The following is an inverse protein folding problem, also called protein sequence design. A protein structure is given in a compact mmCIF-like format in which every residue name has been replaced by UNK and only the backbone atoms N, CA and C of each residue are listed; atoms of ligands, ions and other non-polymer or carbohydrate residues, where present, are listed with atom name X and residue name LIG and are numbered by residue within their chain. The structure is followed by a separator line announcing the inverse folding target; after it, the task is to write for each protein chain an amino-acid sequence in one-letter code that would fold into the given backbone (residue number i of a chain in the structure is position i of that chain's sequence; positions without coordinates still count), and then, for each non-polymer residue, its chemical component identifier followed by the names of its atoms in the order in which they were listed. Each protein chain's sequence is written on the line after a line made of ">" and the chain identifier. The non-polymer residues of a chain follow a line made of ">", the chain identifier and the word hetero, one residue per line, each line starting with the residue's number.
data_IF_406842395995
#
_entry.id   IF_406842395995
#
_cell.length_a   1.000
_cell.length_b   1.000
_cell.length_c   1.000
_cell.angle_alpha   90.00
_cell.angle_beta   90.00
_cell.angle_gamma   90.00
#
_symmetry.space_group_name_H-M   'P 1'
#
loop_
_entity.id
_entity.type
_entity.pdbx_description
1 polymer ?
#
# COMPACT_ATOMS: atom_id res chain seq x y z
N UNK A 1 29.56 -19.31 -17.44
CA UNK A 1 29.75 -18.17 -16.78
C UNK A 1 28.57 -18.10 -16.19
N UNK A 2 28.04 -17.95 -14.96
CA UNK A 2 26.76 -17.65 -14.53
C UNK A 2 26.72 -16.50 -14.18
N UNK A 3 25.86 -15.73 -15.06
CA UNK A 3 25.18 -14.67 -15.11
C UNK A 3 24.85 -13.96 -13.77
N UNK A 4 26.13 -13.24 -12.83
CA UNK A 4 25.43 -12.42 -11.64
C UNK A 4 24.34 -12.12 -12.08
N UNK A 5 23.32 -12.09 -11.46
CA UNK A 5 22.07 -11.39 -11.45
C UNK A 5 22.13 -10.42 -10.29
N UNK A 6 22.63 -9.45 -10.54
CA UNK A 6 22.79 -8.14 -9.93
C UNK A 6 21.99 -7.27 -9.92
N UNK A 7 20.64 -7.62 -8.91
CA UNK A 7 19.35 -6.57 -8.82
C UNK A 7 20.11 -5.20 -8.79
N UNK A 8 19.89 -4.21 -8.87
CA UNK A 8 20.04 -2.88 -8.96
C UNK A 8 19.90 -2.67 -7.04
N UNK A 9 20.79 -1.54 -6.28
CA UNK A 9 20.78 -1.57 -4.92
C UNK A 9 19.97 -1.31 -4.40
N UNK A 10 19.13 -0.91 -3.37
CA UNK A 10 17.91 -0.96 -2.75
C UNK A 10 18.83 0.47 -2.32
N UNK A 11 18.49 1.44 -2.47
CA UNK A 11 19.19 3.30 -1.45
C UNK A 11 18.27 3.67 -0.56
N UNK A 12 18.95 3.84 0.64
CA UNK A 12 18.28 4.32 1.35
C UNK A 12 18.37 6.06 1.84
N UNK A 13 17.07 6.83 1.80
CA UNK A 13 16.96 8.26 1.83
C UNK A 13 15.64 8.96 2.68
N UNK A 14 16.43 10.19 3.10
CA UNK A 14 15.87 11.09 4.04
C UNK A 14 15.25 12.59 3.15
N UNK A 15 14.16 12.33 3.04
CA UNK A 15 13.09 13.78 2.27
C UNK A 15 12.68 14.04 3.49
N UNK A 16 12.61 15.38 3.31
CA UNK A 16 11.38 16.43 3.97
C UNK A 16 10.59 16.60 3.43
N UNK A 17 8.98 16.85 3.17
CA UNK A 17 8.02 16.91 2.45
C UNK A 17 6.72 16.80 3.66
N UNK A 18 5.94 17.62 3.50
CA UNK A 18 4.85 17.69 4.15
C UNK A 18 4.68 18.17 5.55
N UNK A 19 6.34 18.94 5.83
CA UNK A 19 6.37 19.12 6.93
C UNK A 19 6.83 18.14 7.88
N UNK A 20 7.09 16.90 7.50
CA UNK A 20 7.98 15.71 7.84
C UNK A 20 9.14 15.50 7.09
N UNK A 21 10.00 14.94 8.08
CA UNK A 21 11.29 13.96 7.41
C UNK A 21 10.81 12.65 7.45
N UNK A 22 10.81 11.69 6.05
CA UNK A 22 10.21 10.94 5.78
C UNK A 22 11.56 9.85 5.51
N UNK A 23 11.84 8.55 6.12
CA UNK A 23 12.14 7.43 5.34
C UNK A 23 11.99 7.02 4.20
N UNK A 24 12.72 6.75 3.51
CA UNK A 24 12.45 6.48 1.98
C UNK A 24 13.33 5.05 1.50
N UNK A 25 13.04 4.03 0.74
CA UNK A 25 13.64 3.03 0.44
C UNK A 25 13.22 3.34 -1.26
N UNK A 26 14.79 3.32 -2.31
CA UNK A 26 14.24 3.40 -3.64
C UNK A 26 15.23 2.42 -4.22
N UNK A 27 14.50 2.09 -5.83
CA UNK A 27 15.19 1.08 -6.62
C UNK A 27 15.42 1.64 -8.02
N UNK A 28 16.04 1.16 -8.47
CA UNK A 28 16.10 1.68 -10.59
C UNK A 28 16.42 3.16 -10.34
N UNK A 29 16.67 3.66 -11.79
CA UNK A 29 17.55 4.85 -12.27
C UNK A 29 16.11 5.52 -11.71
N UNK A 30 17.25 6.93 -11.55
CA UNK A 30 16.81 8.03 -10.62
C UNK A 30 15.68 8.86 -11.81
N UNK A 31 16.16 8.66 -13.48
CA UNK A 31 15.41 9.12 -14.17
C UNK A 31 14.11 8.20 -14.98
N UNK A 32 14.04 7.16 -14.42
CA UNK A 32 12.75 5.88 -14.96
C UNK A 32 11.90 6.17 -14.30
N UNK A 33 10.69 6.28 -15.02
CA UNK A 33 9.72 6.15 -14.38
C UNK A 33 8.96 5.73 -13.23
N UNK A 34 8.30 7.13 -12.13
CA UNK A 34 8.47 6.79 -11.01
C UNK A 34 7.18 6.14 -10.61
N UNK A 35 7.36 5.07 -9.56
CA UNK A 35 6.30 3.93 -9.45
C UNK A 35 6.61 4.14 -7.64
N UNK A 36 5.68 4.49 -7.28
CA UNK A 36 5.62 5.04 -5.77
C UNK A 36 4.56 3.68 -5.05
N UNK A 37 5.14 3.54 -4.04
CA UNK A 37 4.90 1.91 -3.23
C UNK A 37 4.33 1.94 -1.91
N UNK A 38 3.29 2.03 -1.25
CA UNK A 38 2.64 2.33 -0.31
C UNK A 38 2.00 1.28 0.83
N UNK A 39 2.71 0.56 1.83
CA UNK A 39 2.59 -0.05 2.90
C UNK A 39 1.09 -0.19 3.39
N UNK A 40 0.86 -0.90 4.19
CA UNK A 40 -0.30 -1.05 5.29
C UNK A 40 -0.20 -1.51 6.52
N UNK A 41 -0.69 -1.91 7.74
CA UNK A 41 -0.85 -1.91 8.48
C UNK A 41 -0.19 -3.34 9.00
N UNK A 42 0.82 -3.61 9.86
CA UNK A 42 1.51 -3.21 10.45
C UNK A 42 3.01 -3.36 10.05
N UNK A 43 2.95 -3.10 8.70
CA UNK A 43 4.06 -3.07 7.95
C UNK A 43 5.16 -1.80 7.94
N UNK A 44 6.14 -1.58 7.57
CA UNK A 44 6.98 -0.48 6.84
C UNK A 44 7.35 -0.61 5.57
N UNK A 45 8.77 0.49 4.86
CA UNK A 45 9.06 0.48 4.03
C UNK A 45 9.54 -1.07 2.79
N UNK A 46 9.74 -1.72 4.05
CA UNK A 46 10.49 -3.22 4.09
C UNK A 46 9.66 -4.49 3.18
N UNK A 47 8.26 -3.73 3.53
CA UNK A 47 7.43 -4.50 2.59
C UNK A 47 7.49 -4.59 1.44
N UNK A 48 7.95 -3.76 0.68
CA UNK A 48 8.09 -4.13 -0.74
C UNK A 48 9.41 -4.28 -0.99
N UNK A 49 10.32 -4.50 -0.57
CA UNK A 49 11.58 -5.19 -0.75
C UNK A 49 11.77 -5.94 -2.32
N UNK A 50 11.24 -6.76 -2.38
CA UNK A 50 10.78 -7.95 -3.62
C UNK A 50 10.44 -7.03 -4.86
N UNK A 51 9.49 -6.02 -4.62
CA UNK A 51 8.83 -5.26 -5.85
C UNK A 51 9.61 -4.08 -6.07
N UNK A 52 10.55 -3.33 -5.05
CA UNK A 52 11.28 -2.68 -5.42
C UNK A 52 12.44 -2.93 -6.48
N UNK A 53 12.85 -4.75 -6.41
CA UNK A 53 14.18 -5.06 -7.00
C UNK A 53 13.49 -5.31 -8.51
N UNK A 54 12.26 -5.86 -8.45
CA UNK A 54 11.55 -6.41 -9.49
C UNK A 54 11.70 -4.86 -10.55
N UNK A 55 10.90 -4.06 -10.04
CA UNK A 55 10.60 -2.59 -10.79
C UNK A 55 11.45 -2.12 -11.09
N UNK A 56 13.00 -1.76 -10.16
CA UNK A 56 13.99 -1.14 -10.21
C UNK A 56 15.12 -2.21 -11.92
N UNK A 57 14.71 -3.21 -11.51
CA UNK A 57 15.55 -3.88 -12.69
C UNK A 57 15.10 -4.07 -14.19
N UNK A 58 13.50 -3.35 -13.84
CA UNK A 58 12.51 -2.88 -14.95
C UNK A 58 13.10 -1.88 -15.72
N UNK A 59 14.11 -0.89 -14.94
CA UNK A 59 14.19 -0.06 -15.42
C UNK A 59 13.34 1.31 -15.03
N UNK A 60 12.00 1.00 -13.88
CA UNK A 60 11.69 2.12 -13.43
C UNK A 60 11.97 2.53 -11.74
N UNK A 61 11.92 3.83 -11.64
CA UNK A 61 12.24 3.98 -10.04
C UNK A 61 11.13 4.03 -9.43
N UNK A 62 11.42 2.92 -8.73
CA UNK A 62 10.80 2.74 -7.57
C UNK A 62 11.33 3.03 -6.03
N UNK A 63 9.85 3.48 -5.62
CA UNK A 63 10.01 4.28 -4.24
C UNK A 63 8.91 3.79 -3.17
N UNK A 64 9.55 3.64 -2.24
CA UNK A 64 8.51 3.22 -0.93
C UNK A 64 9.00 4.12 0.41
N UNK A 65 7.73 4.48 0.68
CA UNK A 65 8.72 5.66 2.09
C UNK A 65 7.98 4.44 3.37
N UNK A 66 8.66 4.50 4.31
CA UNK A 66 7.98 4.79 5.44
C UNK A 66 6.91 5.58 6.03
N UNK A 67 5.42 5.26 5.79
CA UNK A 67 4.40 6.13 6.29
C UNK A 67 4.27 6.84 7.06
N UNK A 68 3.68 8.10 6.91
CA UNK A 68 3.62 8.86 8.32
C UNK A 68 3.05 8.27 9.63
N UNK A 69 4.14 8.12 10.62
CA UNK A 69 3.90 7.23 11.98
C UNK A 69 4.20 6.06 11.82
N UNK A 70 4.91 5.62 10.74
CA UNK A 70 5.71 4.38 10.64
C UNK A 70 6.90 4.05 10.70
N UNK A 71 7.62 2.85 11.33
CA UNK A 71 9.13 2.83 10.84
C UNK A 71 9.87 4.01 11.30
N UNK A 72 10.90 4.74 10.56
CA UNK A 72 11.88 5.13 10.81
C UNK A 72 11.23 6.92 10.32
N UNK A 73 9.92 6.87 9.76
CA UNK A 73 9.35 8.39 9.45
C UNK A 73 9.34 9.14 10.88
N UNK A 74 8.91 10.52 10.59
CA UNK A 74 8.46 11.21 11.91
C UNK A 74 7.00 10.77 12.00
N UNK A 75 6.47 10.79 13.60
CA UNK A 75 5.30 10.29 14.34
C UNK A 75 4.84 11.69 14.70
N UNK A 76 3.67 12.40 14.12
CA UNK A 76 3.21 13.52 14.55
C UNK A 76 1.89 13.11 15.82
N UNK A 77 1.99 14.38 16.64
CA UNK A 77 1.17 14.10 17.51
C UNK A 77 0.05 14.48 17.65
N UNK A 78 -1.23 13.50 18.10
CA UNK A 78 -2.77 13.58 17.66
C UNK A 78 -3.30 12.87 16.37
N UNK A 79 -4.80 12.21 16.60
CA UNK A 79 -5.25 11.71 15.99
C UNK A 79 -5.38 12.56 14.84
N UNK A 80 -5.90 13.73 14.66
CA UNK A 80 -6.15 14.97 13.48
C UNK A 80 -5.06 14.80 12.66
N UNK A 81 -3.54 14.48 13.03
CA UNK A 81 -2.70 14.32 12.43
C UNK A 81 -2.16 13.01 10.73
N UNK A 82 -3.38 11.97 11.29
CA UNK A 82 -3.68 10.88 10.44
C UNK A 82 -4.86 10.87 9.72
N UNK A 83 -5.73 11.82 9.09
CA UNK A 83 -6.23 12.11 8.47
C UNK A 83 -6.22 11.80 6.80
N UNK A 84 -7.32 10.92 6.14
CA UNK A 84 -6.79 10.67 5.00
C UNK A 84 -6.31 11.41 3.94
N UNK A 85 -6.91 12.98 4.27
CA UNK A 85 -6.15 14.02 3.08
C UNK A 85 -5.26 14.18 3.67
N UNK A 86 -4.52 14.32 5.06
CA UNK A 86 -2.65 14.58 5.35
C UNK A 86 -2.40 13.21 5.03
N UNK A 87 -2.33 11.93 4.66
CA UNK A 87 -1.81 10.59 4.64
C UNK A 87 -1.79 11.02 2.78
N UNK A 88 -2.94 11.40 2.51
CA UNK A 88 -2.31 11.47 0.58
C UNK A 88 -1.75 13.17 0.46
N UNK A 89 -1.86 13.84 1.18
CA UNK A 89 -1.30 15.00 1.24
C UNK A 89 0.45 14.66 0.99
N UNK A 90 0.95 13.37 1.67
CA UNK A 90 2.08 13.38 2.25
C UNK A 90 2.68 12.58 1.01
N UNK A 91 1.82 11.50 0.45
CA UNK A 91 1.92 11.38 -1.34
C UNK A 91 2.54 11.66 -1.75
N UNK A 92 1.84 13.29 -2.52
CA UNK A 92 1.73 14.26 -3.02
C UNK A 92 2.78 14.98 -2.89
N UNK A 93 3.43 15.23 -2.10
CA UNK A 93 4.16 16.05 -0.98
C UNK A 93 5.55 15.55 -1.19
N UNK A 94 5.67 14.39 -1.19
CA UNK A 94 6.79 13.15 -1.21
C UNK A 94 6.88 13.42 -3.28
N UNK A 95 5.88 13.13 -3.41
CA UNK A 95 6.72 13.03 -4.90
C UNK A 95 7.17 13.67 -5.53
N UNK A 96 6.56 15.24 -5.38
CA UNK A 96 7.09 16.61 -5.82
C UNK A 96 8.39 16.68 -5.23
N UNK A 97 8.76 16.49 -3.82
CA UNK A 97 10.09 16.56 -3.06
C UNK A 97 11.28 15.98 -3.99
N UNK A 98 10.55 14.49 -4.23
CA UNK A 98 11.42 13.88 -5.39
C UNK A 98 11.94 14.41 -7.03
N UNK A 99 11.29 15.11 -7.59
CA UNK A 99 10.93 15.77 -8.69
C UNK A 99 9.70 15.35 -9.46
N UNK A 100 8.74 14.98 -9.05
CA UNK A 100 8.28 13.93 -9.76
C UNK A 100 6.62 14.45 -9.59
N UNK A 101 5.82 15.07 -10.76
CA UNK A 101 4.34 16.04 -10.94
C UNK A 101 3.32 14.52 -10.98
N UNK A 102 3.07 13.39 -12.01
CA UNK A 102 3.18 12.69 -12.11
C UNK A 102 3.61 10.96 -11.68
N UNK A 103 2.92 10.05 -11.02
CA UNK A 103 3.68 8.23 -10.83
C UNK A 103 2.50 7.65 -11.12
N UNK A 104 3.24 6.02 -10.90
CA UNK A 104 2.30 5.03 -11.27
C UNK A 104 2.21 5.13 -9.21
N UNK A 105 0.78 4.49 -8.15
CA UNK A 105 0.84 4.10 -7.17
C UNK A 105 0.50 2.94 -6.90
N UNK A 106 0.98 2.12 -6.52
CA UNK A 106 0.67 0.63 -5.77
C UNK A 106 0.41 0.80 -4.53
N UNK A 107 -0.75 0.33 -3.64
CA UNK A 107 -1.01 0.00 -2.55
C UNK A 107 -1.05 -1.08 -1.99
N UNK A 108 -1.04 -1.25 -0.62
CA UNK A 108 -1.42 -2.58 0.32
C UNK A 108 -1.93 -2.10 1.47
N UNK A 109 -3.29 -3.00 1.53
CA UNK A 109 -3.93 -1.87 2.94
C UNK A 109 -4.26 -1.05 3.23
N UNK A 110 -3.56 -0.66 4.41
CA UNK A 110 -4.03 1.15 4.67
C UNK A 110 -3.24 2.05 3.45
N UNK A 111 -2.30 1.43 2.58
CA UNK A 111 -1.76 2.38 1.32
C UNK A 111 -2.60 1.85 0.42
N UNK A 112 -3.17 1.43 -0.57
CA UNK A 112 -3.96 0.84 -0.88
C UNK A 112 -5.34 1.96 -0.42
N UNK A 113 -5.90 2.03 0.33
CA UNK A 113 -7.10 2.73 1.11
C UNK A 113 -6.49 4.55 0.97
N UNK A 114 -5.22 4.71 1.18
CA UNK A 114 -4.91 5.93 0.82
C UNK A 114 -4.97 6.55 -1.08
N UNK A 115 -4.15 5.50 -1.32
CA UNK A 115 -4.36 5.26 -2.70
C UNK A 115 -5.69 5.61 -3.69
N UNK A 116 -6.62 4.85 -3.25
CA UNK A 116 -8.04 5.17 -3.56
C UNK A 116 -8.44 6.38 -3.52
N UNK A 117 -8.18 7.06 -2.29
CA UNK A 117 -8.52 8.75 -2.00
C UNK A 117 -7.93 9.84 -3.22
N UNK A 118 -6.65 8.92 -3.16
CA UNK A 118 -5.63 10.34 -3.98
C UNK A 118 -6.40 10.33 -4.98
N UNK A 119 -6.57 8.91 -5.88
CA UNK A 119 -7.40 8.72 -6.87
C UNK A 119 -9.28 9.18 -7.27
N UNK A 120 -9.74 9.70 -6.09
CA UNK A 120 -10.70 10.43 -6.04
C UNK A 120 -10.49 11.46 -6.00
N UNK A 121 -9.60 12.14 -5.13
CA UNK A 121 -9.60 13.37 -5.15
C UNK A 121 -8.85 14.09 -5.87
N UNK A 122 -7.19 13.91 -6.11
CA UNK A 122 -6.27 14.46 -7.02
C UNK A 122 -6.19 13.38 -8.31
N UNK A 123 -7.16 12.94 -8.97
CA UNK A 123 -6.61 11.90 -10.36
C UNK A 123 -5.29 12.83 -11.28
N UNK A 124 -5.32 13.54 -10.92
CA UNK A 124 -4.08 14.49 -12.25
C UNK A 124 -2.78 14.22 -11.89
N UNK A 125 -2.64 13.28 -10.72
CA UNK A 125 -0.82 13.47 -10.45
C UNK A 125 -1.43 11.60 -10.62
N UNK A 126 -1.92 11.28 -10.90
CA UNK A 126 -1.99 9.12 -10.88
C UNK A 126 -1.84 9.26 -12.88
N UNK A 127 -0.91 8.40 -12.76
CA UNK A 127 -0.81 7.94 -14.27
C UNK A 127 -1.80 6.57 -14.49
N UNK A 128 -1.52 5.80 -13.68
CA UNK A 128 -2.52 4.31 -12.99
C UNK A 128 -2.64 3.77 -11.47
N UNK A 129 -3.25 3.36 -11.00
CA UNK A 129 -2.86 2.47 -9.77
C UNK A 129 -2.66 0.74 -9.69
N UNK A 130 -2.49 0.51 -9.03
CA UNK A 130 -2.57 -0.97 -8.48
C UNK A 130 -2.70 -0.97 -7.05
N UNK A 131 -4.19 -2.03 -6.46
CA UNK A 131 -4.18 -2.25 -5.19
C UNK A 131 -4.05 -3.46 -4.87
N UNK A 132 -3.18 -3.87 -3.66
CA UNK A 132 -3.10 -5.16 -3.14
C UNK A 132 -4.07 -5.67 -1.63
N UNK A 133 -5.00 -5.77 -1.85
CA UNK A 133 -5.98 -6.52 -0.91
C UNK A 133 -6.40 -5.38 -0.14
N UNK A 134 -6.91 -4.09 -1.06
CA UNK A 134 -7.46 -2.92 0.21
C UNK A 134 -8.59 -2.77 -0.60
N UNK A 135 -9.92 -2.46 0.44
CA UNK A 135 -10.94 -1.76 -0.76
C UNK A 135 -11.46 -0.44 -0.57
N UNK A 136 -11.83 0.28 -1.78
CA UNK A 136 -12.58 1.12 -1.48
C UNK A 136 -13.26 1.65 -0.29
N UNK A 137 -13.05 2.64 0.62
CA UNK A 137 -13.51 2.82 1.74
C UNK A 137 -15.08 3.19 2.01
N UNK A 138 -15.72 4.03 0.82
CA UNK A 138 -17.36 4.29 0.99
C UNK A 138 -17.87 2.96 0.64
N UNK A 139 -17.07 1.78 -0.72
CA UNK A 139 -17.88 1.05 -0.76
C UNK A 139 -17.14 -0.13 0.08
N UNK A 140 -16.57 -0.07 0.78
CA UNK A 140 -16.41 -1.38 2.56
C UNK A 140 -17.53 -0.87 3.47
N UNK A 141 -17.70 0.91 3.36
CA UNK A 141 -19.20 1.20 4.56
C UNK A 141 -20.10 0.24 4.19
N UNK A 142 -20.75 0.18 2.56
CA UNK A 142 -21.93 -0.17 2.05
C UNK A 142 -21.90 -1.47 1.97
N UNK A 143 -20.55 -2.18 1.64
CA UNK A 143 -20.28 -3.69 1.85
C UNK A 143 -20.67 -4.37 2.47
N UNK A 144 -20.29 -3.78 3.79
CA UNK A 144 -20.30 -4.45 5.33
C UNK A 144 -21.62 -4.11 5.93
N UNK A 145 -23.19 -3.41 5.56
CA UNK A 145 -24.41 -3.34 5.34
C UNK A 145 -25.29 -4.40 5.19
N UNK A 146 -24.62 -5.33 4.16
CA UNK A 146 -25.23 -6.58 4.01
C UNK A 146 -23.94 -7.48 4.17
N UNK A 147 -23.45 -7.92 4.71
CA UNK A 147 -21.93 -8.91 4.76
C UNK A 147 -21.90 -9.15 6.20
N UNK A 148 -22.60 -9.52 7.05
CA UNK A 148 -22.20 -9.81 8.60
C UNK A 148 -21.03 -10.20 8.91
N UNK A 149 -20.49 -11.21 8.53
CA UNK A 149 -19.00 -11.62 8.37
C UNK A 149 -18.01 -10.66 8.40
N UNK A 150 -18.14 -9.43 7.33
CA UNK A 150 -17.12 -8.77 7.48
C UNK A 150 -17.46 -7.94 8.50
N UNK A 151 -17.96 -7.54 9.19
CA UNK A 151 -18.48 -7.12 10.56
C UNK A 151 -17.44 -7.53 11.71
N UNK A 152 -17.78 -9.32 11.45
CA UNK A 152 -16.50 -9.61 12.34
C UNK A 152 -15.31 -9.61 12.06
N UNK A 153 -15.04 -9.54 10.95
CA UNK A 153 -13.54 -9.67 10.11
C UNK A 153 -12.78 -8.32 10.78
N UNK A 154 -13.97 -6.98 10.43
CA UNK A 154 -13.63 -5.74 11.03
C UNK A 154 -14.10 -5.51 12.30
N UNK A 155 -13.61 -6.34 13.36
CA UNK A 155 -14.02 -6.11 15.13
C UNK A 155 -12.72 -5.34 15.53
N UNK A 156 -11.89 -5.82 15.19
CA UNK A 156 -10.52 -4.93 15.60
C UNK A 156 -10.22 -3.58 15.16
N UNK A 157 -10.88 -3.02 14.06
CA UNK A 157 -10.63 -1.73 14.31
C UNK A 157 -11.53 -1.33 15.17
N UNK A 158 -12.80 -1.23 15.55
CA UNK A 158 -13.10 -0.95 16.94
C UNK A 158 -12.42 -1.32 18.06
N UNK A 159 -11.60 -2.39 18.11
CA UNK A 159 -10.91 -2.74 19.41
C UNK A 159 -9.64 -1.35 19.17
N UNK A 160 -9.51 -1.26 18.11
CA UNK A 160 -7.98 -0.01 18.15
C UNK A 160 -8.19 1.30 18.23
N UNK A 161 -9.99 1.93 18.27
CA UNK A 161 -10.62 3.36 18.75
C UNK A 161 -10.35 3.00 20.61
N UNK A 162 -9.89 1.89 21.04
CA UNK A 162 -9.65 2.21 23.01
C UNK A 162 -8.64 2.71 22.75
N UNK A 163 -8.60 4.02 24.31
CA UNK A 163 -7.08 4.50 24.00
C UNK A 163 -6.32 3.74 25.01
N UNK A 164 -5.17 3.25 25.01
CA UNK A 164 -4.17 3.29 25.97
C UNK A 164 -3.96 1.74 25.59
N UNK A 165 -4.75 0.77 25.37
CA UNK A 165 -5.20 -0.68 26.01
C UNK A 165 -4.56 -1.27 24.51
N UNK A 166 -4.83 -0.93 23.12
CA UNK A 166 -4.46 -1.59 22.09
C UNK A 166 -2.83 -1.10 22.15
N UNK A 167 -2.38 -0.30 22.62
CA UNK A 167 -1.22 0.01 22.72
C UNK A 167 0.13 -0.85 23.44
N UNK A 168 -0.87 -1.09 24.84
CA UNK A 168 -0.40 -1.73 26.07
C UNK A 168 -0.46 -3.31 25.40
N UNK A 169 -1.45 -4.09 24.46
CA UNK A 169 -1.74 -5.31 24.08
C UNK A 169 -0.45 -5.89 22.95
N UNK A 170 -0.76 -4.51 22.08
CA UNK A 170 0.14 -4.85 20.76
C UNK A 170 1.40 -4.64 21.01
N UNK A 171 2.21 -4.05 21.94
CA UNK A 171 3.40 -3.89 22.47
C UNK A 171 3.61 -4.78 23.44
N UNK A 172 3.09 -5.63 24.06
CA UNK A 172 3.66 -6.70 25.17
C UNK A 172 4.03 -8.17 24.76
N UNK A 173 4.74 -8.47 25.46
CA UNK A 173 5.85 -9.73 24.93
C UNK A 173 7.02 -9.26 23.87
N UNK A 174 7.42 -8.10 23.71
CA UNK A 174 8.25 -7.53 22.62
C UNK A 174 7.75 -7.59 21.46
N UNK A 175 6.13 -7.32 20.78
CA UNK A 175 5.27 -7.03 20.15
C UNK A 175 5.34 -8.61 19.54
N UNK A 176 5.09 -9.66 20.43
CA UNK A 176 5.11 -10.98 20.34
C UNK A 176 3.67 -11.56 19.98
N UNK A 177 2.47 -10.75 20.13
CA UNK A 177 0.78 -10.76 19.48
C UNK A 177 0.87 -10.27 18.28
N UNK A 178 1.71 -8.95 18.20
CA UNK A 178 1.65 -8.57 16.34
C UNK A 178 2.39 -9.79 15.83
N UNK A 179 3.21 -10.06 16.13
CA UNK A 179 4.42 -11.12 15.22
C UNK A 179 3.30 -12.31 15.21
N UNK A 180 2.74 -12.56 16.52
CA UNK A 180 2.00 -13.86 16.16
C UNK A 180 0.47 -13.85 15.29
N UNK A 181 0.08 -12.14 15.09
CA UNK A 181 -0.64 -12.41 14.27
C UNK A 181 -0.57 -12.12 12.84
N UNK A 182 0.48 -11.93 12.49
CA UNK A 182 0.81 -12.08 11.29
C UNK A 182 1.59 -13.20 10.61
N UNK A 183 2.11 -13.87 11.51
CA UNK A 183 2.73 -15.66 11.36
C UNK A 183 0.71 -16.07 11.04
N UNK A 184 -0.29 -16.36 11.58
CA UNK A 184 -1.46 -16.70 12.15
C UNK A 184 -2.15 -16.23 10.73
N UNK A 185 -2.22 -15.30 10.15
CA UNK A 185 -2.88 -14.68 9.08
C UNK A 185 -2.19 -14.38 7.65
N UNK A 186 -1.21 -15.10 7.74
CA UNK A 186 -0.19 -15.41 6.90
C UNK A 186 -0.37 -17.18 6.01
N UNK A 187 0.60 -17.14 4.74
CA UNK A 187 1.11 -18.69 5.04
C UNK A 187 2.42 -19.11 5.12
N UNK A 188 2.44 -20.30 5.64
CA UNK A 188 3.63 -20.47 6.29
C UNK A 188 4.55 -20.10 5.93
N UNK A 189 6.07 -18.77 6.28
CA UNK A 189 7.17 -19.11 5.44
C UNK A 189 6.93 -17.69 4.83
N UNK A 190 6.03 -16.67 4.69
CA UNK A 190 5.89 -15.42 4.32
C UNK A 190 6.66 -14.50 4.52
N UNK A 191 6.89 -14.66 6.02
CA UNK A 191 7.75 -14.01 6.99
C UNK A 191 8.93 -14.41 7.53
N UNK A 192 10.09 -14.66 7.30
CA UNK A 192 11.44 -14.70 8.07
C UNK A 192 11.54 -14.37 9.23
N UNK A 193 12.62 -14.92 10.01
CA UNK A 193 12.80 -14.34 11.26
C UNK A 193 13.70 -13.34 10.82
N UNK A 194 13.90 -12.61 9.86
CA UNK A 194 14.44 -11.07 9.86
C UNK A 194 13.98 -10.29 9.50
N UNK A 195 12.38 -10.82 8.49
CA UNK A 195 11.27 -9.57 8.36
C UNK A 195 10.42 -9.36 9.88
N UNK A 196 10.53 -10.72 10.55
CA UNK A 196 9.81 -10.24 11.50
C UNK A 196 10.55 -9.51 12.70
N UNK A 197 11.63 -9.48 12.52
CA UNK A 197 12.68 -8.54 13.35
C UNK A 197 13.07 -7.15 13.21
N UNK A 198 12.57 -6.79 11.87
CA UNK A 198 12.90 -5.77 11.37
C UNK A 198 11.13 -5.21 11.42
N UNK A 199 10.19 -5.48 11.02
CA UNK A 199 9.14 -5.18 11.53
C UNK A 199 9.03 -4.65 13.10
N UNK A 200 9.29 -5.51 14.17
CA UNK A 200 9.46 -5.40 15.71
C UNK A 200 9.92 -4.23 15.73
N UNK A 201 11.65 -3.82 14.94
CA UNK A 201 12.49 -2.85 15.33
C UNK A 201 11.44 -1.37 14.98
N UNK A 202 10.83 -1.66 14.02
CA UNK A 202 9.77 -0.56 13.37
C UNK A 202 8.69 -0.10 14.34
N UNK A 203 8.19 -1.36 14.74
CA UNK A 203 6.78 -0.82 15.55
C UNK A 203 7.48 -0.61 16.90
N UNK A 204 8.87 -0.77 17.79
CA UNK A 204 9.20 -0.34 18.84
C UNK A 204 9.99 1.21 18.70
N UNK A 205 10.03 1.36 18.04
CA UNK A 205 10.29 3.01 17.41
C UNK A 205 9.38 4.16 18.47
N UNK A 206 9.90 4.89 19.44
CA UNK A 206 9.04 5.88 20.18
C UNK A 206 8.01 6.45 19.31
N UNK A 207 6.71 6.54 19.85
CA UNK A 207 5.40 6.67 19.28
C UNK A 207 5.10 5.85 18.13
N UNK A 208 5.43 4.96 17.79
CA UNK A 208 5.36 4.34 16.12
C UNK A 208 3.70 3.23 16.76
N UNK A 209 3.28 2.73 17.76
CA UNK A 209 2.63 2.26 17.76
C UNK A 209 1.02 3.05 17.74
N UNK A 210 1.17 4.02 19.20
CA UNK A 210 0.09 4.97 18.69
C UNK A 210 -0.22 5.78 17.56
N UNK A 211 0.95 5.99 16.70
CA UNK A 211 1.02 6.36 15.66
C UNK A 211 0.26 5.96 14.63
N UNK A 212 0.78 4.29 14.43
CA UNK A 212 -0.17 3.87 13.44
C UNK A 212 -1.41 3.34 13.71
N UNK A 213 -1.91 3.08 15.27
CA UNK A 213 -3.13 3.22 15.70
C UNK A 213 -3.80 4.47 15.31
N UNK A 214 -3.39 5.55 14.98
CA UNK A 214 -3.95 6.64 14.68
C UNK A 214 -4.21 6.76 13.61
N UNK A 215 -4.11 5.85 12.57
CA UNK A 215 -4.83 5.72 11.23
C UNK A 215 -6.16 5.35 11.42
N UNK A 216 -6.38 4.01 12.31
CA UNK A 216 -7.72 3.66 12.49
C UNK A 216 -8.69 5.04 13.45
N UNK A 217 -8.12 5.45 14.47
CA UNK A 217 -8.65 5.85 14.84
C UNK A 217 -8.82 7.09 14.31
N UNK A 218 -8.34 7.98 13.22
CA UNK A 218 -8.60 8.97 12.69
C UNK A 218 -10.25 8.63 11.58
N UNK A 219 -10.52 7.47 11.09
CA UNK A 219 -11.32 6.82 10.53
C UNK A 219 -12.70 7.58 10.34
N UNK A 220 -13.13 7.92 11.99
CA UNK A 220 -14.49 9.05 12.28
C UNK A 220 -14.44 10.05 11.60
N UNK A 221 -13.03 10.87 11.52
CA UNK A 221 -13.20 12.07 11.15
C UNK A 221 -13.14 12.40 9.57
N UNK A 222 -13.13 11.10 8.77
CA UNK A 222 -12.84 10.83 7.26
C UNK A 222 -13.97 11.78 6.99
N UNK A 223 -14.34 12.59 5.66
CA UNK A 223 -15.19 12.91 5.05
C UNK A 223 -16.36 12.12 4.19
N UNK A 224 -17.60 11.72 4.62
CA UNK A 224 -18.60 10.87 4.29
C UNK A 224 -19.15 11.58 2.77
N UNK A 225 -17.95 11.84 2.02
CA UNK A 225 -18.65 12.85 0.83
C UNK A 225 -19.01 11.47 -0.41
N UNK A 226 -19.80 12.52 -1.00
CA UNK A 226 -20.51 11.18 -2.76
C UNK A 226 -18.66 11.17 -3.11
N UNK A 227 -18.68 9.65 -3.87
CA UNK A 227 -17.20 9.59 -4.06
C UNK A 227 -17.62 9.45 -5.54
N UNK A 228 -16.53 10.58 -6.45
CA UNK A 228 -16.80 10.60 -8.30
C UNK A 228 -15.68 9.40 -8.26
N UNK A 229 -16.67 8.71 -9.61
CA UNK A 229 -15.92 7.98 -10.37
C UNK A 229 -14.59 7.90 -10.75
N UNK A 230 -13.47 6.97 -10.42
CA UNK A 230 -12.58 6.80 -10.51
C UNK A 230 -11.47 6.24 -12.13
N UNK A 231 -11.35 7.53 -12.39
CA UNK A 231 -10.76 7.80 -13.81
C UNK A 231 -9.69 7.24 -14.25
N UNK A 232 -9.00 6.99 -13.41
CA UNK A 232 -7.26 6.43 -13.91
C UNK A 232 -7.89 4.96 -13.77
N UNK A 233 -6.75 4.43 -14.64
CA UNK A 233 -6.54 2.88 -14.80
C UNK A 233 -6.14 2.51 -13.59
N UNK A 234 -7.31 1.17 -12.89
CA UNK A 234 -6.85 0.80 -12.15
C UNK A 234 -7.06 -1.00 -12.34
N UNK A 235 -5.63 -1.48 -11.37
CA UNK A 235 -5.54 -3.17 -11.51
C UNK A 235 -5.71 -3.56 -9.56
N UNK A 236 -6.60 -4.03 -9.87
CA UNK A 236 -7.14 -4.68 -8.01
C UNK A 236 -6.59 -6.40 -8.21
N UNK A 237 -5.36 -6.19 -7.21
CA UNK A 237 -5.01 -7.60 -7.15
C UNK A 237 -5.38 -8.27 -5.74
N UNK A 238 -6.16 -9.57 -5.65
CA UNK A 238 -6.72 -9.91 -4.63
C UNK A 238 -6.45 -11.13 -4.18
N UNK A 239 -5.79 -11.39 -2.38
CA UNK A 239 -5.40 -12.88 -2.37
C UNK A 239 -6.99 -13.38 -1.30
N UNK A 240 -7.63 -14.15 -2.00
CA UNK A 240 -8.81 -14.75 -1.64
C UNK A 240 -8.41 -15.59 -0.26
N UNK A 241 -8.19 -15.50 0.30
CA UNK A 241 -7.66 -16.31 1.57
C UNK A 241 -7.50 -15.04 2.44
N UNK A 242 -7.75 -14.03 2.48
CA UNK A 242 -7.82 -12.55 3.15
C UNK A 242 -9.19 -13.01 4.65
N UNK A 243 -8.04 -12.98 5.76
CA UNK A 243 -8.93 -13.22 7.32
C UNK A 243 -9.55 -11.38 7.56
N UNK A 244 -9.19 -10.63 7.08
CA UNK A 244 -10.01 -9.34 7.34
C UNK A 244 -10.79 -8.53 6.70
N UNK A 245 -10.83 -9.23 5.14
CA UNK A 245 -11.45 -8.41 4.42
C UNK A 245 -12.16 -9.72 3.38
N UNK A 246 -13.19 -9.05 2.73
CA UNK A 246 -13.96 -10.33 1.76
C UNK A 246 -13.59 -10.19 0.17
N UNK A 247 -13.63 -11.15 -0.03
CA UNK A 247 -13.62 -11.35 -1.61
C UNK A 247 -13.74 -10.57 -2.78
N UNK A 248 -15.37 -10.46 -2.31
CA UNK A 248 -16.10 -9.36 -3.22
C UNK A 248 -16.09 -8.35 -2.98
N UNK A 249 -15.32 -7.34 -1.75
CA UNK A 249 -14.75 -5.94 -2.24
C UNK A 249 -14.09 -5.66 -2.86
N UNK A 250 -13.39 -6.46 -3.45
CA UNK A 250 -12.22 -6.21 -4.89
C UNK A 250 -13.29 -5.69 -6.31
N UNK A 251 -14.49 -6.83 -6.32
CA UNK A 251 -14.98 -6.27 -7.63
C UNK A 251 -15.92 -5.25 -7.40
N UNK A 252 -16.78 -4.63 -5.85
CA UNK A 252 -17.68 -3.59 -5.92
C UNK A 252 -16.43 -2.41 -5.35
N UNK A 253 -15.00 -2.58 -4.76
CA UNK A 253 -14.13 -1.40 -5.38
C UNK A 253 -13.82 -0.80 -6.93
N UNK A 254 -13.65 -2.13 -7.27
CA UNK A 254 -13.50 -2.04 -8.71
C UNK A 254 -14.70 -0.70 -9.90
N UNK A 255 -15.69 -1.54 -9.32
CA UNK A 255 -17.20 -1.15 -9.63
C UNK A 255 -17.33 0.44 -9.70
N UNK A 256 -16.58 1.16 -8.54
CA UNK A 256 -16.18 2.79 -8.66
C UNK A 256 -15.66 3.12 -9.75
N UNK A 257 -15.14 2.51 -10.49
CA UNK A 257 -13.32 3.27 -11.52
C UNK A 257 -14.67 3.19 -13.01
N UNK A 258 -13.77 3.99 -14.00
CA UNK A 258 -13.78 3.82 -15.38
C UNK A 258 -13.24 2.31 -16.00
N UNK A 259 -12.40 2.69 -15.56
CA UNK A 259 -11.77 1.28 -16.19
C UNK A 259 -10.61 0.79 -15.14
N UNK A 260 -11.07 -0.93 -14.54
CA UNK A 260 -10.70 -1.63 -13.74
C UNK A 260 -10.00 -2.68 -14.28
N UNK A 261 -9.20 -3.71 -13.78
CA UNK A 261 -9.53 -5.46 -13.67
C UNK A 261 -9.14 -5.44 -12.73
N UNK A 262 -9.86 -6.85 -12.41
CA UNK A 262 -9.96 -7.26 -10.77
C UNK A 262 -9.05 -8.76 -11.12
N UNK A 263 -8.12 -8.98 -10.29
CA UNK A 263 -6.80 -10.58 -10.43
C UNK A 263 -7.51 -10.90 -9.20
N UNK A 264 -8.11 -12.01 -9.18
CA UNK A 264 -7.52 -13.08 -7.80
C UNK A 264 -6.82 -13.79 -7.37
N UNK A 265 -6.27 -13.96 -6.51
CA UNK A 265 -5.10 -14.78 -6.16
C UNK A 265 -5.63 -16.22 -5.13
N UNK A 266 -6.36 -16.85 -5.78
CA UNK A 266 -6.88 -17.96 -4.64
C UNK A 266 -6.54 -18.57 -3.72
N UNK A 267 -5.10 -18.89 -3.71
CA UNK A 267 -4.19 -19.11 -2.79
C UNK A 267 -3.57 -18.08 -1.54
N UNK A 268 -3.51 -16.95 -1.78
CA UNK A 268 -2.73 -16.03 -1.37
C UNK A 268 -4.02 -15.14 -0.19
N UNK A 269 -3.02 -15.29 0.98
CA UNK A 269 -3.98 -14.10 1.96
C UNK A 269 -3.60 -12.77 1.50
N UNK A 270 -4.09 -12.00 2.84
CA UNK A 270 -3.95 -10.59 2.92
C UNK A 270 -2.50 -10.23 2.51
N UNK A 271 -1.77 -11.29 2.82
CA UNK A 271 -0.28 -11.17 2.38
C UNK A 271 0.30 -11.76 1.14
N UNK A 272 -0.15 -10.93 -0.16
CA UNK A 272 -0.22 -11.36 -1.32
C UNK A 272 1.29 -11.44 -1.84
N UNK A 273 1.95 -10.17 -1.65
CA UNK A 273 3.08 -9.89 -1.91
C UNK A 273 4.46 -9.99 -1.44
N UNK A 274 4.03 -10.80 -0.54
CA UNK A 274 4.91 -11.80 0.25
C UNK A 274 4.93 -12.98 0.18
N UNK A 275 3.53 -13.50 -0.65
CA UNK A 275 3.42 -15.36 -1.01
C UNK A 275 3.38 -15.62 -1.96
N UNK A 276 3.05 -14.52 -3.00
CA UNK A 276 2.99 -14.38 -4.65
C UNK A 276 3.94 -13.72 -5.11
N UNK A 277 4.81 -13.71 -4.51
CA UNK A 277 5.92 -12.37 -5.02
C UNK A 277 6.18 -12.52 -6.44
N UNK A 278 6.70 -13.67 -7.24
CA UNK A 278 6.96 -13.81 -8.60
C UNK A 278 5.82 -13.48 -9.04
N UNK A 279 4.76 -13.60 -8.88
CA UNK A 279 3.45 -13.67 -9.78
C UNK A 279 2.58 -12.06 -9.68
N UNK A 280 2.67 -11.63 -8.15
CA UNK A 280 2.76 -10.18 -8.24
C UNK A 280 3.19 -9.18 -8.53
N UNK A 281 4.79 -9.85 -8.67
CA UNK A 281 5.84 -8.59 -9.54
C UNK A 281 5.80 -8.73 -10.74
N UNK A 282 5.05 -9.75 -11.78
CA UNK A 282 4.72 -10.04 -13.08
C UNK A 282 3.21 -9.22 -13.23
N UNK A 283 2.51 -9.42 -12.84
CA UNK A 283 1.35 -8.77 -12.69
C UNK A 283 1.50 -7.09 -12.69
N UNK A 284 2.12 -6.78 -11.70
CA UNK A 284 2.57 -5.05 -11.65
C UNK A 284 3.86 -4.73 -12.75
N UNK A 285 4.57 -5.68 -13.21
CA UNK A 285 5.59 -5.54 -13.85
C UNK A 285 4.58 -5.32 -15.27
N UNK A 286 3.57 -6.00 -16.10
CA UNK A 286 2.50 -5.90 -16.63
C UNK A 286 1.93 -4.65 -16.93
N UNK A 287 0.76 -4.42 -16.06
CA UNK A 287 0.25 -3.16 -15.53
C UNK A 287 1.10 -1.47 -15.57
N UNK A 288 2.46 -1.54 -14.92
CA UNK A 288 2.81 -0.23 -14.97
C UNK A 288 3.87 -0.21 -15.96
N UNK A 289 4.32 -0.74 -17.15
CA UNK A 289 4.38 -0.69 -18.54
C UNK A 289 3.93 0.02 -19.07
N UNK A 290 4.13 1.18 -19.70
CA UNK A 290 3.33 2.07 -21.17
C UNK A 290 3.09 0.81 -22.01
N UNK A 291 2.04 0.45 -22.43
CA UNK A 291 1.19 0.13 -23.65
C UNK A 291 2.03 0.43 -24.71
N UNK A 292 2.96 0.02 -25.58
CA UNK A 292 3.81 0.28 -26.63
C UNK A 292 2.33 0.27 -27.64
N UNK A 293 2.01 1.64 -27.26
CA UNK A 293 0.96 2.21 -28.86
C UNK A 293 1.88 1.45 -30.19
N UNK A 294 1.09 0.54 -30.74
CA UNK A 294 1.45 -0.24 -31.68
C UNK A 294 0.68 1.10 -33.13
N UNK A 295 1.67 2.07 -33.53
CA UNK A 295 1.42 3.17 -34.49
C UNK A 295 1.10 2.33 -35.28
N UNK A 296 -0.61 2.28 -35.67
CA UNK A 296 -0.39 1.17 -37.45
C UNK A 296 -0.13 2.76 -38.17
N UNK A 297 0.59 2.18 -38.97
CA UNK A 297 1.07 3.30 -40.04
C UNK A 297 -0.16 3.05 -41.11
N UNK A 298 -0.43 4.03 -41.53
CA UNK A 298 -1.73 4.34 -42.32
C UNK A 298 -0.50 3.14 -43.73
N UNK A 299 -1.58 2.60 -44.13
CA UNK A 299 -1.30 1.42 -45.67
C UNK A 299 -1.00 2.78 -46.88
N UNK A 300 -0.80 3.30 -47.19
CA UNK A 300 -0.60 4.10 -48.56
C UNK A 300 -0.99 3.21 -49.66
N UNK A 301 -2.82 3.31 -49.88
CA UNK A 301 -3.83 2.81 -51.08
C UNK A 301 -3.11 4.14 -52.28
N UNK A 302 -2.02 2.91 -53.15
CA UNK A 302 -1.62 3.51 -54.70
C UNK A 302 -3.35 3.81 -55.25
#
# INVERSE_FOLDING_TARGET
>A
MAASSSHPPIDTLTIAANGLRFHVAACGPEDGPPVLLLHGFPECAHAWRHQLEALGAAGLRAITPDQRGYGRTEKPIGVRSYTIDALAEDVVELAAALGHRRFTLIGHDWGGIVAWHLASTRPAVLERMAILNAPHLGVAARFARGHPLQWIKSAYVGYFQLPVIPELTLTSWDCGLLIAALERSSRPGAFSAEDLRLYRDAWTQPGAMTAMLNWYRAMPLQPTGPQDRIAVPVRVIWGDRDNALEPGLAEESAGVCDAAEVIHLPEATHWLHHEEIERVNALLLEFVRPQRTVRHKPTATA
#
